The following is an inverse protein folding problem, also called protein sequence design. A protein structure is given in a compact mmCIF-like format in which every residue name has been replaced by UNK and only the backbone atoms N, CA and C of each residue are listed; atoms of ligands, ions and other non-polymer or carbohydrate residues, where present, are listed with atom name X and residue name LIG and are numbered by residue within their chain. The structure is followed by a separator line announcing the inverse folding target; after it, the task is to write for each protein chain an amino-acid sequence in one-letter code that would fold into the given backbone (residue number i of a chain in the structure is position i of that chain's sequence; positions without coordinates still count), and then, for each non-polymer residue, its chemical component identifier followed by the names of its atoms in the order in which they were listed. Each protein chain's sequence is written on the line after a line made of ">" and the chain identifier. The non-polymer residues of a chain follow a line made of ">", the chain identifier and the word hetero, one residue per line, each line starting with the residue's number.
data_IF_185868169221
#
_entry.id   IF_185868169221
#
_cell.length_a   1.000
_cell.length_b   1.000
_cell.length_c   1.000
_cell.angle_alpha   90.00
_cell.angle_beta   90.00
_cell.angle_gamma   90.00
#
_symmetry.space_group_name_H-M   'P 1'
#
loop_
_entity.id
_entity.type
_entity.pdbx_description
1 polymer ?
#
# COMPACT_ATOMS: atom_id res chain seq x y z
N UNK A 1 -14.66 1.15 18.43
CA UNK A 1 -13.89 0.76 17.28
C UNK A 1 -12.74 0.59 16.84
N UNK A 2 -12.27 -0.31 16.61
CA UNK A 2 -10.80 -0.52 16.38
C UNK A 2 -10.25 -0.22 15.44
N UNK A 3 -8.93 0.73 15.95
CA UNK A 3 -8.45 1.94 15.34
C UNK A 3 -7.30 0.98 14.60
N UNK A 4 -7.21 0.81 13.24
CA UNK A 4 -6.23 0.49 12.68
C UNK A 4 -6.24 -0.07 11.04
N UNK A 5 -5.22 -0.58 10.51
CA UNK A 5 -5.89 -0.53 8.66
C UNK A 5 -7.22 -2.01 8.80
N UNK A 6 -8.06 -1.46 8.03
CA UNK A 6 -8.82 -2.17 8.09
C UNK A 6 -8.66 -3.57 7.46
N UNK A 7 -9.89 -4.54 7.33
CA UNK A 7 -10.15 -5.82 6.78
C UNK A 7 -9.59 -5.57 5.68
N UNK A 8 -10.77 -4.96 4.76
CA UNK A 8 -10.62 -4.88 3.07
C UNK A 8 -9.21 -4.69 1.94
N UNK A 9 -8.96 -3.36 3.19
CA UNK A 9 -7.31 -3.50 2.71
C UNK A 9 -6.20 -4.39 2.79
N UNK A 10 -6.28 -5.57 3.76
CA UNK A 10 -5.72 -6.84 3.87
C UNK A 10 -6.27 -7.65 3.32
N UNK A 11 -7.41 -7.97 2.70
CA UNK A 11 -7.76 -8.75 1.47
C UNK A 11 -7.47 -8.60 0.40
N UNK A 12 -7.21 -7.19 0.29
CA UNK A 12 -6.63 -6.78 -1.18
C UNK A 12 -5.40 -7.12 -1.23
N UNK A 13 -4.59 -7.05 0.17
CA UNK A 13 -3.14 -7.38 0.05
C UNK A 13 -3.31 -8.70 -0.50
N UNK A 14 -3.99 -9.49 0.56
CA UNK A 14 -3.69 -11.02 -0.04
C UNK A 14 -4.40 -11.62 -1.52
N UNK A 15 -5.06 -10.72 -2.18
CA UNK A 15 -5.39 -10.80 -3.14
C UNK A 15 -4.18 -10.37 -4.26
N UNK A 16 -3.50 -9.44 -3.96
CA UNK A 16 -2.67 -8.82 -4.61
C UNK A 16 -0.93 -10.12 -4.34
N UNK A 17 -0.69 -10.97 -3.59
CA UNK A 17 -0.01 -11.57 -3.25
C UNK A 17 -0.87 -13.05 -4.56
N UNK A 18 -1.76 -13.43 -4.43
CA UNK A 18 -2.22 -14.13 -4.86
C UNK A 18 -1.94 -14.27 -6.72
N UNK A 19 -2.07 -12.50 -7.27
CA UNK A 19 -1.56 -12.66 -8.13
C UNK A 19 -0.08 -12.50 -8.69
N UNK A 20 0.89 -11.92 -7.62
CA UNK A 20 2.38 -12.44 -7.34
C UNK A 20 2.86 -13.93 -7.24
N UNK A 21 1.65 -14.88 -6.89
CA UNK A 21 2.05 -16.04 -6.41
C UNK A 21 2.06 -16.80 -7.72
N UNK A 22 0.57 -16.68 -8.62
CA UNK A 22 -0.14 -17.06 -9.90
C UNK A 22 1.53 -16.34 -11.07
N UNK A 23 1.57 -15.16 -11.00
CA UNK A 23 2.60 -14.79 -12.10
C UNK A 23 4.15 -15.70 -11.93
N UNK A 24 4.16 -15.58 -10.37
CA UNK A 24 5.38 -15.93 -9.94
C UNK A 24 5.81 -17.84 -10.83
N UNK A 25 4.39 -18.74 -10.26
CA UNK A 25 4.93 -20.05 -11.63
C UNK A 25 4.78 -20.20 -12.55
N UNK A 26 4.51 -19.03 -13.52
CA UNK A 26 4.64 -19.07 -14.78
C UNK A 26 5.83 -18.35 -15.23
N UNK A 27 6.36 -17.13 -14.55
CA UNK A 27 7.55 -16.73 -14.94
C UNK A 27 7.47 -15.67 -13.98
N UNK A 28 9.03 -16.03 -13.66
CA UNK A 28 9.36 -15.02 -12.31
C UNK A 28 10.02 -14.11 -13.40
N UNK A 29 10.00 -13.85 -14.05
CA UNK A 29 10.69 -12.36 -14.84
C UNK A 29 9.53 -11.71 -15.01
N UNK A 30 8.31 -11.70 -15.28
CA UNK A 30 7.14 -11.39 -15.18
C UNK A 30 6.77 -11.06 -14.40
N UNK A 31 7.02 -11.32 -13.23
CA UNK A 31 6.44 -10.77 -11.43
C UNK A 31 6.75 -9.04 -11.52
N UNK A 32 7.95 -8.55 -11.70
CA UNK A 32 8.20 -6.78 -11.17
C UNK A 32 7.46 -5.95 -12.44
N UNK A 33 7.08 -6.62 -13.74
CA UNK A 33 6.42 -6.29 -15.13
C UNK A 33 4.58 -6.17 -14.62
N UNK A 34 4.44 -7.09 -14.28
CA UNK A 34 2.99 -7.55 -13.94
C UNK A 34 2.26 -6.77 -12.54
N UNK A 35 3.21 -7.10 -11.67
CA UNK A 35 2.75 -6.41 -10.28
C UNK A 35 3.08 -4.82 -10.51
N UNK A 36 3.73 -4.02 -10.98
CA UNK A 36 4.36 -2.85 -11.31
C UNK A 36 2.44 -2.31 -12.13
N UNK A 37 2.39 -3.60 -13.15
CA UNK A 37 0.65 -2.19 -13.47
C UNK A 37 -0.34 -2.07 -12.46
N UNK A 38 -0.38 -3.50 -11.43
CA UNK A 38 -1.69 -3.84 -10.82
C UNK A 38 -1.20 -2.67 -9.94
N UNK A 39 -0.27 -2.23 -9.13
CA UNK A 39 -0.34 -1.56 -8.45
C UNK A 39 -0.21 -0.14 -8.77
N UNK A 40 0.04 0.51 -10.31
CA UNK A 40 -0.19 1.94 -10.77
C UNK A 40 -1.84 1.91 -11.23
N UNK A 41 -2.22 0.86 -11.51
CA UNK A 41 -3.91 0.54 -11.52
C UNK A 41 -4.84 0.74 -10.34
N UNK A 42 -4.18 0.49 -9.24
CA UNK A 42 -4.82 0.49 -7.47
C UNK A 42 -4.38 1.53 -7.34
N UNK A 43 -3.14 2.73 -7.57
CA UNK A 43 -2.74 3.36 -7.24
C UNK A 43 -3.86 4.73 -7.50
N UNK A 44 -3.90 4.49 -8.80
CA UNK A 44 -4.73 5.34 -9.92
C UNK A 44 -6.33 5.71 -9.54
N UNK A 45 -6.99 4.30 -9.17
CA UNK A 45 -8.00 4.55 -8.56
C UNK A 45 -8.45 4.64 -7.17
N UNK A 46 -7.29 4.35 -6.35
CA UNK A 46 -7.20 4.92 -4.96
C UNK A 46 -7.31 6.16 -5.38
N UNK A 47 -6.43 7.47 -5.93
CA UNK A 47 -6.33 8.68 -6.40
C UNK A 47 -7.70 9.07 -7.04
N UNK A 48 -8.28 8.61 -7.43
CA UNK A 48 -9.56 8.88 -8.11
C UNK A 48 -10.75 8.82 -7.28
N UNK A 49 -10.68 7.88 -6.12
CA UNK A 49 -11.52 7.93 -5.38
C UNK A 49 -11.68 8.82 -3.78
N UNK A 50 -9.92 9.07 -3.98
CA UNK A 50 -9.73 10.30 -2.74
C UNK A 50 -10.33 11.53 -3.36
N UNK A 51 -10.24 11.66 -4.58
CA UNK A 51 -10.68 13.16 -5.10
C UNK A 51 -12.13 13.43 -5.35
N UNK A 52 -12.76 12.23 -5.49
CA UNK A 52 -14.36 11.96 -5.36
C UNK A 52 -15.01 12.65 -3.88
N UNK A 53 -14.54 12.31 -2.75
CA UNK A 53 -15.00 12.21 -1.31
C UNK A 53 -15.21 14.29 -1.28
N UNK A 54 -16.08 14.74 -1.22
CA UNK A 54 -17.03 15.92 -1.03
C UNK A 54 -15.93 16.83 0.54
N UNK A 55 -15.72 16.00 1.32
CA UNK A 55 -15.23 16.61 2.70
C UNK A 55 -14.27 14.86 3.52
N UNK A 56 -13.81 15.20 4.43
CA UNK A 56 -13.29 14.00 5.40
C UNK A 56 -13.43 14.85 6.87
N UNK A 57 -13.81 14.03 7.96
CA UNK A 57 -13.65 14.18 9.12
C UNK A 57 -12.52 13.57 9.57
N UNK A 58 -11.81 14.47 10.46
CA UNK A 58 -10.34 14.47 11.23
C UNK A 58 -10.71 12.94 11.22
N UNK A 59 -11.33 12.42 12.05
CA UNK A 59 -10.72 10.65 11.61
C UNK A 59 -11.01 10.05 10.85
N UNK A 60 -11.79 10.41 9.53
CA UNK A 60 -11.51 9.68 8.86
C UNK A 60 -10.39 9.96 7.17
N UNK A 61 -9.79 10.92 7.68
CA UNK A 61 -8.64 11.84 6.80
C UNK A 61 -7.86 10.91 7.71
N UNK A 62 -7.02 10.59 9.09
CA UNK A 62 -6.70 10.13 9.49
C UNK A 62 -6.73 8.58 8.72
N UNK A 63 -7.58 7.71 9.25
CA UNK A 63 -7.75 6.52 8.62
C UNK A 63 -7.59 5.94 6.96
N UNK A 64 -8.01 7.39 5.87
CA UNK A 64 -7.57 7.18 4.61
C UNK A 64 -5.87 6.98 4.41
N UNK A 65 -5.09 8.02 5.33
CA UNK A 65 -3.86 8.16 5.64
C UNK A 65 -3.13 6.88 5.95
N UNK A 66 -3.54 6.51 6.92
CA UNK A 66 -3.01 4.98 7.39
C UNK A 66 -3.18 3.89 6.07
N UNK A 67 -4.62 3.99 5.64
CA UNK A 67 -4.84 2.92 4.84
C UNK A 67 -3.76 2.95 3.34
N UNK A 68 -3.53 4.52 3.17
CA UNK A 68 -3.04 4.70 1.45
C UNK A 68 -1.64 4.31 2.05
N UNK A 69 -0.97 5.56 3.07
CA UNK A 69 0.30 4.80 3.43
C UNK A 69 0.69 2.85 3.74
N UNK A 70 -0.22 2.38 4.75
CA UNK A 70 0.07 0.73 4.01
C UNK A 70 0.09 0.54 3.24
N UNK A 71 -0.97 0.27 2.08
CA UNK A 71 -0.36 -0.19 1.08
C UNK A 71 0.78 0.47 0.31
N UNK A 72 1.09 1.34 0.34
CA UNK A 72 2.35 2.08 -0.75
C UNK A 72 3.24 1.58 -0.24
N UNK A 73 3.76 1.28 1.45
CA UNK A 73 4.67 0.72 2.04
C UNK A 73 4.67 -0.46 1.75
N UNK A 74 3.50 -0.92 1.43
CA UNK A 74 3.56 -2.89 1.38
C UNK A 74 4.10 -3.05 -0.19
N UNK A 75 3.82 -2.41 -1.04
CA UNK A 75 4.13 -2.35 -2.28
C UNK A 75 5.26 -1.85 -2.99
N UNK A 76 6.22 -1.33 -1.71
CA UNK A 76 7.11 -0.23 -2.46
C UNK A 76 8.36 -0.43 -3.43
N UNK A 77 8.57 -1.72 -3.49
CA UNK A 77 9.22 -2.79 -4.89
C UNK A 77 8.88 -2.57 -5.67
N UNK A 78 7.47 -2.46 -6.35
CA UNK A 78 6.31 -2.38 -7.59
C UNK A 78 6.49 -0.74 -7.96
N UNK A 79 6.78 -0.16 -7.64
CA UNK A 79 6.46 1.52 -7.34
C UNK A 79 7.23 1.73 -8.70
N UNK A 80 5.96 2.45 -9.55
CA UNK A 80 6.64 3.17 -10.70
C UNK A 80 6.10 4.66 -10.80
N UNK A 81 7.17 5.76 -11.18
CA UNK A 81 6.54 6.85 -11.17
C UNK A 81 5.36 7.45 -11.30
N UNK A 82 4.56 6.76 -12.04
CA UNK A 82 2.93 6.90 -12.54
C UNK A 82 2.27 6.03 -11.08
N UNK A 83 2.83 5.19 -10.64
CA UNK A 83 2.17 5.14 -9.18
C UNK A 83 2.27 5.76 -8.08
N UNK A 84 3.59 6.49 -7.73
CA UNK A 84 4.14 7.49 -7.12
C UNK A 84 3.48 8.34 -6.81
N UNK A 85 3.33 9.18 -8.36
CA UNK A 85 2.69 10.29 -8.69
C UNK A 85 0.88 10.06 -7.94
N UNK A 86 0.12 9.42 -8.28
CA UNK A 86 -0.94 8.60 -7.55
C UNK A 86 -1.10 8.71 -6.21
N UNK A 87 -0.63 7.89 -5.54
CA UNK A 87 0.29 7.71 -4.26
C UNK A 87 0.08 9.24 -3.67
N UNK A 88 0.79 10.31 -4.38
CA UNK A 88 1.15 11.36 -3.78
C UNK A 88 -0.38 12.47 -4.12
N UNK A 89 -0.65 12.32 -5.13
CA UNK A 89 -2.50 13.14 -5.81
C UNK A 89 -3.30 12.54 -4.39
N UNK A 90 -3.34 11.27 -4.04
CA UNK A 90 -4.41 10.52 -3.41
C UNK A 90 -3.72 11.19 -1.81
N UNK A 91 -2.75 11.25 -1.21
CA UNK A 91 -2.50 11.61 -0.23
C UNK A 91 -2.53 13.46 0.28
N UNK A 92 -2.86 14.43 -1.00
CA UNK A 92 -2.70 15.59 -1.10
C UNK A 92 -4.01 15.89 -0.89
N UNK A 93 -4.94 14.93 -1.80
CA UNK A 93 -6.51 15.18 -1.21
C UNK A 93 -7.47 15.34 -0.26
N UNK A 94 -6.19 14.53 1.04
CA UNK A 94 -6.72 14.43 2.29
C UNK A 94 -6.69 15.55 3.16
N UNK A 95 -7.43 16.37 4.13
CA UNK A 95 -6.42 16.97 5.43
C UNK A 95 -5.08 17.07 5.68
N UNK A 96 -4.58 18.41 5.79
CA UNK A 96 -3.15 17.77 6.58
C UNK A 96 -3.42 17.36 7.90
N UNK A 97 -2.39 16.34 8.49
CA UNK A 97 -2.30 16.36 9.81
C UNK A 97 -1.61 17.58 10.62
N UNK A 98 -2.55 18.38 11.36
CA UNK A 98 -2.07 19.57 11.93
C UNK A 98 -1.33 18.89 13.30
N UNK A 99 -1.23 18.10 13.83
CA UNK A 99 -1.15 17.75 15.58
C UNK A 99 0.42 16.78 15.20
N UNK A 100 1.33 16.78 15.90
CA UNK A 100 2.58 15.45 15.91
C UNK A 100 1.55 14.41 16.70
N UNK A 101 0.63 14.58 17.32
CA UNK A 101 -0.03 13.30 18.08
C UNK A 101 -0.68 12.53 17.31
N UNK A 102 -1.33 13.01 16.28
CA UNK A 102 -1.57 12.08 15.07
C UNK A 102 -0.58 11.51 14.30
N UNK A 103 -0.01 12.36 13.92
CA UNK A 103 1.36 11.83 13.47
C UNK A 103 2.18 10.41 13.76
N UNK A 104 2.28 10.28 15.21
CA UNK A 104 2.60 9.62 16.34
C UNK A 104 1.41 8.35 15.92
N UNK A 105 0.23 8.84 16.42
CA UNK A 105 -0.65 7.84 15.83
C UNK A 105 -0.35 7.00 14.90
N UNK A 106 -0.30 7.45 13.96
CA UNK A 106 -0.11 6.75 12.17
C UNK A 106 0.74 6.51 12.21
N UNK A 107 1.51 6.30 12.64
CA UNK A 107 3.10 5.27 12.78
C UNK A 107 3.11 4.14 13.94
N UNK A 108 1.99 4.61 14.89
CA UNK A 108 2.20 3.08 16.12
C UNK A 108 1.01 2.07 15.17
N UNK A 109 -0.04 3.02 14.41
CA UNK A 109 -0.53 1.99 14.10
C UNK A 109 -0.26 1.35 12.73
N UNK A 110 0.87 2.09 11.83
CA UNK A 110 1.32 1.37 10.65
C UNK A 110 2.44 0.33 11.36
N UNK A 111 3.25 0.18 12.52
CA UNK A 111 3.47 -0.59 12.79
C UNK A 111 2.92 -1.94 13.16
N UNK A 112 1.94 -1.43 14.04
CA UNK A 112 1.42 -2.81 14.58
C UNK A 112 0.85 -3.47 13.29
N UNK A 113 0.52 -2.79 12.17
CA UNK A 113 -0.04 -3.13 10.73
C UNK A 113 0.67 -4.38 10.15
N UNK A 114 1.89 -3.78 10.16
CA UNK A 114 3.44 -4.40 9.79
C UNK A 114 3.55 -5.35 10.84
N UNK A 115 3.57 -5.87 11.78
CA UNK A 115 3.76 -6.77 13.17
C UNK A 115 3.15 -7.58 12.46
N UNK A 116 1.35 -7.38 12.45
CA UNK A 116 0.16 -8.28 12.49
C UNK A 116 0.19 -8.91 10.98
N UNK A 117 0.75 -8.64 9.83
CA UNK A 117 0.77 -8.81 9.00
C UNK A 117 2.11 -9.54 7.87
N UNK A 118 3.10 -9.51 9.22
CA UNK A 118 4.55 -9.42 8.64
C UNK A 118 4.82 -10.83 7.81
N UNK A 119 4.36 -12.00 7.85
CA UNK A 119 4.84 -12.92 6.85
C UNK A 119 3.99 -12.68 5.14
N UNK A 120 2.69 -12.05 5.39
CA UNK A 120 1.97 -11.92 4.16
C UNK A 120 3.01 -10.88 3.39
N UNK A 121 3.34 -9.78 4.28
CA UNK A 121 4.14 -8.17 3.37
C UNK A 121 5.67 -8.97 3.37
N UNK A 122 5.72 -9.97 3.80
CA UNK A 122 7.51 -10.58 3.58
C UNK A 122 7.51 -10.85 2.12
N UNK A 123 5.44 -11.59 0.98
CA UNK A 123 5.96 -11.67 0.31
C UNK A 123 5.76 -10.75 -1.39
N UNK A 124 5.92 -9.35 -0.51
CA UNK A 124 6.25 -8.14 -1.18
C UNK A 124 7.97 -7.73 -0.69
N UNK A 125 8.39 -8.55 -0.24
CA UNK A 125 10.02 -7.99 0.19
C UNK A 125 10.59 -8.75 -0.95
N UNK A 126 11.49 -8.17 -2.11
CA UNK A 126 12.66 -8.99 -2.66
C UNK A 126 13.60 -9.73 -1.95
N UNK A 127 13.15 -11.22 -2.30
CA UNK A 127 14.21 -11.88 -2.25
C UNK A 127 15.96 -11.36 -2.68
N UNK A 128 16.34 -11.29 -1.09
CA UNK A 128 17.95 -10.62 -1.67
C UNK A 128 18.23 -12.02 -1.65
N UNK A 129 18.20 -12.84 -2.39
CA UNK A 129 18.96 -14.00 -2.69
C UNK A 129 18.53 -14.41 -4.35
N UNK A 130 19.37 -14.45 -5.35
CA UNK A 130 20.42 -14.91 -5.77
C UNK A 130 21.07 -13.83 -6.86
N UNK A 131 21.95 -13.13 -6.90
CA UNK A 131 23.14 -12.69 -7.92
C UNK A 131 23.81 -14.27 -7.67
N UNK A 132 23.15 -15.20 -8.07
CA UNK A 132 24.93 -16.38 -8.19
C UNK A 132 24.85 -16.11 -9.70
N UNK A 133 26.02 -16.11 -10.39
CA UNK A 133 26.74 -16.14 -11.10
C UNK A 133 26.31 -16.38 -12.18
N UNK A 134 26.57 -15.84 -13.44
CA UNK A 134 27.42 -16.50 -14.78
C UNK A 134 28.81 -15.09 -14.86
#
# INVERSE_FOLDING_TARGET
>A
MSRGVRNYLKEALVNIIAVHAEVFTISKDLVPRVMSRVVEAVSEELSRLMQCVSSFSKNGALQARLEICALRDTVAIYLTPESNSSFKQALEALPQLSSGTDKKLLEELLNKFKSSMHLQLTCFQASSSAMMKT
#
